data_IF_177714060593
#
_entry.id   IF_177714060593
#
_cell.length_a   1.000
_cell.length_b   1.000
_cell.length_c   1.000
_cell.angle_alpha   90.00
_cell.angle_beta   90.00
_cell.angle_gamma   90.00
#
_symmetry.space_group_name_H-M   'P 1'
#
loop_
_entity.id
_entity.type
_entity.pdbx_description
1 polymer ?
#
# COMPACT_ATOMS: atom_id res chain seq x y z
N UNK A 1 9.30 34.66 -38.28
CA UNK A 1 8.22 34.11 -37.72
C UNK A 1 8.00 34.38 -36.39
N UNK A 2 7.02 35.00 -36.12
CA UNK A 2 6.90 35.59 -34.64
C UNK A 2 6.78 34.33 -33.80
N UNK A 3 7.31 34.15 -32.75
CA UNK A 3 7.19 33.63 -31.06
C UNK A 3 5.94 34.10 -30.33
N UNK A 4 4.85 33.24 -30.37
CA UNK A 4 4.39 34.08 -29.59
C UNK A 4 4.10 33.86 -27.88
N UNK A 5 4.09 34.77 -27.36
CA UNK A 5 4.46 35.12 -26.15
C UNK A 5 3.51 34.46 -25.29
N UNK A 6 3.83 33.98 -24.00
CA UNK A 6 3.40 33.53 -22.86
C UNK A 6 2.55 34.79 -22.05
N UNK A 7 1.36 34.17 -21.75
CA UNK A 7 0.59 35.39 -21.08
C UNK A 7 0.56 34.44 -19.46
N UNK A 8 0.56 35.67 -18.55
CA UNK A 8 0.43 35.17 -17.43
C UNK A 8 -0.32 34.73 -16.40
N UNK A 9 -0.44 33.48 -16.42
CA UNK A 9 -1.90 32.91 -15.43
C UNK A 9 -2.13 33.80 -14.45
N UNK A 10 -3.34 34.66 -14.23
CA UNK A 10 -3.56 35.05 -13.03
C UNK A 10 -3.82 34.33 -11.83
N UNK A 11 -3.01 34.39 -10.74
CA UNK A 11 -4.02 33.81 -9.78
C UNK A 11 -4.49 34.49 -8.83
N UNK A 12 -6.33 33.72 -8.92
CA UNK A 12 -7.09 34.04 -8.04
C UNK A 12 -6.91 34.20 -6.55
N UNK A 13 -6.58 34.36 -5.93
CA UNK A 13 -6.25 34.09 -5.07
C UNK A 13 -7.82 33.91 -4.20
N UNK A 14 -7.98 32.60 -4.09
CA UNK A 14 -9.12 32.04 -3.03
C UNK A 14 -8.88 32.64 -1.60
N UNK A 15 -9.59 33.55 -1.22
CA UNK A 15 -9.64 33.80 0.40
C UNK A 15 -10.19 33.35 1.42
N UNK A 16 -10.10 32.34 2.00
CA UNK A 16 -10.60 31.31 2.86
C UNK A 16 -10.49 32.31 4.05
N UNK A 17 -11.75 32.35 4.44
CA UNK A 17 -11.62 32.90 5.93
C UNK A 17 -11.84 31.98 6.92
N UNK A 18 -10.37 32.36 7.61
CA UNK A 18 -10.16 31.58 8.53
C UNK A 18 -11.10 32.61 9.93
N UNK A 19 -12.15 31.40 10.31
CA UNK A 19 -12.78 31.82 11.67
C UNK A 19 -11.82 31.55 12.69
N UNK A 20 -11.10 32.80 13.55
CA UNK A 20 -10.40 32.67 15.01
C UNK A 20 -11.31 32.33 15.97
N UNK A 21 -10.70 31.41 16.54
CA UNK A 21 -10.80 31.33 17.94
C UNK A 21 -10.49 31.93 18.56
N UNK A 22 -11.09 32.76 19.79
CA UNK A 22 -9.93 33.97 20.25
C UNK A 22 -9.57 33.06 21.73
N UNK A 23 -8.06 33.32 21.73
CA UNK A 23 -7.36 33.24 23.43
C UNK A 23 -8.06 34.22 24.22
N UNK A 24 -8.50 33.94 25.45
CA UNK A 24 -8.61 34.42 26.74
C UNK A 24 -8.64 33.36 27.54
N UNK A 25 -8.45 33.40 28.68
CA UNK A 25 -7.46 34.65 29.76
C UNK A 25 -6.89 33.87 30.96
N UNK A 26 -6.01 33.40 31.62
CA UNK A 26 -5.89 32.82 32.79
C UNK A 26 -6.77 33.62 34.02
N UNK A 27 -7.46 32.09 34.68
CA UNK A 27 -7.81 32.24 36.06
C UNK A 27 -6.84 31.28 37.27
N UNK A 28 -6.34 31.85 37.86
CA UNK A 28 -5.91 31.23 39.33
C UNK A 28 -6.71 30.85 39.74
N UNK A 29 -7.43 29.18 40.32
CA UNK A 29 -7.83 29.76 41.66
C UNK A 29 -7.46 27.99 42.17
N UNK A 30 -7.36 28.54 43.53
CA UNK A 30 -6.83 27.83 44.57
C UNK A 30 -7.04 26.18 44.99
N UNK A 31 -6.80 25.62 45.34
CA UNK A 31 -7.05 23.92 45.72
C UNK A 31 -8.21 24.30 47.50
N UNK A 32 -8.95 23.57 47.87
CA UNK A 32 -8.30 23.12 49.25
C UNK A 32 -9.13 22.08 49.25
N UNK A 33 -7.48 21.55 49.82
CA UNK A 33 -7.55 19.95 50.63
C UNK A 33 -8.50 19.74 51.31
N UNK A 34 -9.49 19.47 51.52
CA UNK A 34 -10.31 18.65 52.83
C UNK A 34 -9.39 17.80 53.84
N UNK A 35 -8.76 18.58 54.97
CA UNK A 35 -8.07 17.41 55.55
C UNK A 35 -9.05 16.45 56.44
N UNK A 36 -9.42 15.44 56.09
CA UNK A 36 -10.21 13.97 57.00
C UNK A 36 -9.20 13.95 58.42
N UNK A 37 -9.88 14.75 59.15
CA UNK A 37 -8.86 14.70 60.84
C UNK A 37 -10.21 13.49 61.63
N UNK A 38 -9.63 12.46 61.95
CA UNK A 38 -9.69 11.80 63.25
C UNK A 38 -8.51 11.23 64.02
N UNK A 39 -8.76 11.78 64.90
CA UNK A 39 -8.35 12.25 66.29
C UNK A 39 -7.25 10.67 66.50
N UNK A 40 -5.91 11.61 67.04
CA UNK A 40 -5.30 10.87 68.42
C UNK A 40 -5.98 10.58 69.32
N UNK A 41 -5.98 9.02 69.67
CA UNK A 41 -6.11 8.48 71.22
C UNK A 41 -5.03 7.99 71.97
N UNK A 42 -4.30 8.09 72.79
CA UNK A 42 -3.10 7.78 73.29
C UNK A 42 -2.80 6.21 74.34
N UNK A 43 -2.03 5.81 74.08
CA UNK A 43 -0.82 4.86 75.32
C UNK A 43 -1.61 3.33 74.46
N UNK A 44 -1.59 2.42 74.10
CA UNK A 44 -0.01 1.69 74.90
C UNK A 44 1.51 1.21 74.45
N UNK A 45 2.11 1.75 74.90
CA UNK A 45 3.81 1.73 74.62
C UNK A 45 3.34 -0.58 75.24
N UNK A 46 3.37 -1.25 74.62
CA UNK A 46 3.63 -2.82 74.63
C UNK A 46 4.82 -2.71 74.48
N UNK A 47 5.94 -2.28 76.02
CA UNK A 47 7.20 -3.52 75.98
C UNK A 47 6.90 -5.30 76.33
N UNK A 48 6.63 -5.92 74.70
CA UNK A 48 6.80 -7.29 74.20
C UNK A 48 8.09 -7.39 74.08
N UNK A 49 8.70 -8.64 75.13
CA UNK A 49 10.08 -9.21 74.85
C UNK A 49 9.37 -10.51 74.31
N UNK A 50 8.72 -10.63 73.08
CA UNK A 50 8.44 -11.50 72.52
C UNK A 50 9.30 -12.35 71.55
N UNK A 51 9.88 -12.82 72.22
CA UNK A 51 10.53 -14.27 71.40
C UNK A 51 9.56 -15.03 70.83
N UNK A 52 9.19 -14.39 69.73
CA UNK A 52 8.24 -15.12 69.08
C UNK A 52 9.16 -15.64 67.48
N UNK A 53 9.76 -16.83 68.01
CA UNK A 53 9.93 -17.94 66.97
C UNK A 53 8.53 -18.23 66.17
N UNK A 54 8.62 -17.22 65.16
CA UNK A 54 7.56 -17.92 64.14
C UNK A 54 7.70 -18.64 63.12
N UNK A 55 7.05 -19.70 64.16
CA UNK A 55 7.49 -21.22 63.41
C UNK A 55 6.77 -21.60 61.66
N UNK A 56 6.58 -20.04 61.12
CA UNK A 56 6.12 -20.50 59.56
C UNK A 56 6.72 -19.32 58.86
N UNK A 57 7.83 -18.94 58.30
CA UNK A 57 8.70 -18.43 56.83
C UNK A 57 8.81 -19.85 56.03
N UNK A 58 8.18 -20.81 56.27
CA UNK A 58 7.99 -21.55 54.57
C UNK A 58 7.57 -20.66 53.47
N UNK A 59 7.92 -19.04 54.00
CA UNK A 59 7.49 -18.64 52.16
C UNK A 59 8.53 -19.28 51.13
N UNK A 60 7.86 -20.36 50.77
CA UNK A 60 8.55 -21.04 49.38
C UNK A 60 8.46 -19.95 47.99
N UNK A 61 9.35 -18.86 47.87
CA UNK A 61 10.27 -18.65 46.66
C UNK A 61 9.37 -18.22 45.25
N UNK A 62 8.04 -17.59 45.73
CA UNK A 62 8.05 -17.00 44.23
C UNK A 62 7.21 -15.66 44.70
N UNK A 63 8.07 -14.57 45.27
CA UNK A 63 7.65 -13.42 45.30
C UNK A 63 8.55 -12.41 44.21
N UNK A 64 7.87 -12.22 42.76
CA UNK A 64 8.67 -11.30 41.82
C UNK A 64 8.12 -10.03 42.42
N UNK A 65 9.59 -9.41 42.30
CA UNK A 65 9.60 -7.69 42.54
C UNK A 65 9.82 -7.75 44.14
N UNK A 66 10.87 -8.57 44.29
CA UNK A 66 11.62 -8.08 46.14
C UNK A 66 13.11 -7.44 45.55
N UNK A 67 13.20 -7.62 44.06
CA UNK A 67 14.34 -7.20 44.30
C UNK A 67 16.04 -7.85 43.70
N UNK A 68 15.61 -9.61 44.17
CA UNK A 68 16.34 -10.37 44.28
C UNK A 68 15.92 -11.64 43.25
N UNK A 69 16.66 -11.78 42.18
CA UNK A 69 16.46 -13.15 41.17
C UNK A 69 16.82 -14.23 42.02
N UNK A 70 15.37 -15.34 41.79
CA UNK A 70 15.03 -16.36 42.22
C UNK A 70 15.05 -17.84 41.42
N UNK A 71 14.43 -19.05 41.93
CA UNK A 71 14.68 -20.06 40.84
C UNK A 71 13.73 -19.60 40.13
N UNK A 72 13.60 -19.52 39.15
CA UNK A 72 12.28 -19.37 38.04
C UNK A 72 12.44 -17.68 37.57
N UNK A 73 13.05 -16.97 38.14
CA UNK A 73 12.90 -15.77 37.65
C UNK A 73 13.76 -15.42 36.67
N UNK A 74 13.63 -14.94 35.34
CA UNK A 74 14.56 -14.12 34.70
C UNK A 74 15.21 -12.81 35.07
N UNK A 75 14.51 -12.05 35.92
CA UNK A 75 14.65 -11.00 36.25
C UNK A 75 14.19 -10.70 37.32
N UNK A 76 14.88 -9.52 37.88
CA UNK A 76 13.55 -8.95 39.32
C UNK A 76 14.18 -7.57 39.49
N UNK A 77 13.74 -6.39 39.59
CA UNK A 77 13.99 -5.22 39.19
C UNK A 77 13.48 -4.16 41.05
N UNK A 78 12.92 -5.53 41.18
CA UNK A 78 12.12 -4.92 42.66
C UNK A 78 10.52 -4.37 42.35
N UNK A 79 10.25 -3.35 43.30
CA UNK A 79 9.30 -2.64 42.93
C UNK A 79 9.06 -1.75 41.24
N UNK A 80 10.49 -1.91 40.57
CA UNK A 80 9.95 -1.21 39.39
C UNK A 80 10.28 -2.38 38.24
N UNK A 81 9.44 -3.55 38.40
CA UNK A 81 8.81 -4.12 37.72
C UNK A 81 8.30 -3.48 36.36
N UNK A 82 7.63 -3.43 35.75
CA UNK A 82 6.61 -2.84 35.22
C UNK A 82 6.35 -3.82 33.53
N UNK A 83 5.25 -3.34 33.39
CA UNK A 83 4.70 -3.82 31.82
C UNK A 83 4.85 -3.11 30.95
N UNK A 84 5.86 -2.09 31.17
CA UNK A 84 6.54 -0.91 29.87
C UNK A 84 8.18 -1.06 30.03
N UNK A 85 8.42 -2.32 30.94
CA UNK A 85 10.09 -2.12 31.15
C UNK A 85 10.51 -3.23 30.43
N UNK A 86 12.24 -3.59 30.86
CA UNK A 86 13.01 -4.50 30.18
C UNK A 86 12.61 -6.24 31.23
N UNK A 87 12.06 -5.62 32.74
CA UNK A 87 11.34 -6.70 33.28
C UNK A 87 9.99 -6.83 33.48
N UNK A 88 9.16 -7.48 33.42
CA UNK A 88 7.79 -7.53 33.12
C UNK A 88 7.31 -7.63 34.88
N UNK A 89 6.06 -7.55 34.96
CA UNK A 89 5.43 -7.77 36.53
C UNK A 89 5.48 -9.05 36.94
N UNK A 90 5.73 -10.29 36.30
CA UNK A 90 6.12 -11.81 36.19
C UNK A 90 7.66 -12.03 36.45
N UNK A 91 8.25 -11.40 36.63
CA UNK A 91 10.05 -11.39 36.32
C UNK A 91 10.71 -12.36 35.66
N UNK A 92 9.78 -12.34 34.00
CA UNK A 92 10.47 -12.78 33.11
C UNK A 92 10.97 -11.39 32.47
N UNK A 93 11.80 -11.43 31.68
CA UNK A 93 12.44 -10.29 30.86
C UNK A 93 11.80 -10.42 29.43
N UNK A 94 11.28 -8.85 29.10
CA UNK A 94 10.20 -8.65 28.09
C UNK A 94 10.90 -9.35 26.74
N UNK A 95 9.94 -9.92 26.28
CA UNK A 95 10.22 -10.54 25.29
C UNK A 95 8.86 -10.23 24.27
N UNK A 96 9.02 -10.20 23.03
CA UNK A 96 8.24 -9.88 21.76
C UNK A 96 6.96 -11.18 21.59
N UNK A 97 5.91 -10.88 21.80
CA UNK A 97 4.83 -11.69 22.38
C UNK A 97 4.51 -12.29 23.40
N UNK A 98 4.78 -11.67 24.70
CA UNK A 98 4.62 -11.81 26.06
C UNK A 98 3.35 -11.22 26.65
N UNK A 99 2.87 -10.18 25.52
CA UNK A 99 1.55 -10.01 25.72
C UNK A 99 2.08 -8.14 26.68
N UNK A 100 3.46 -7.86 26.99
CA UNK A 100 3.77 -6.69 27.57
C UNK A 100 4.79 -5.68 26.55
N UNK A 101 4.07 -4.71 25.63
CA UNK A 101 5.04 -3.60 25.44
C UNK A 101 5.87 -2.86 25.96
N UNK A 102 7.43 -3.41 25.69
CA UNK A 102 8.98 -2.46 26.08
C UNK A 102 9.16 -1.27 25.20
N UNK A 103 8.72 -0.27 25.93
CA UNK A 103 8.58 0.65 25.26
C UNK A 103 10.07 1.53 25.53
N UNK A 104 9.95 1.84 23.77
CA UNK A 104 11.01 2.30 23.27
C UNK A 104 12.28 1.10 22.76
N UNK A 105 11.84 0.13 22.90
CA UNK A 105 12.45 -1.07 22.08
C UNK A 105 11.21 -1.63 21.31
N UNK A 106 10.17 -2.06 21.84
CA UNK A 106 8.81 -2.52 20.99
C UNK A 106 8.10 -1.95 20.48
N UNK A 107 7.27 -1.69 19.16
CA UNK A 107 6.55 -0.61 18.52
C UNK A 107 4.87 -1.44 19.28
N UNK A 108 4.70 -2.91 19.17
CA UNK A 108 3.67 -3.25 19.75
C UNK A 108 3.95 -4.83 20.34
N UNK A 109 2.71 -5.35 20.66
CA UNK A 109 3.20 -6.94 21.46
C UNK A 109 1.67 -6.64 21.30
N UNK A 110 1.04 -8.23 20.83
CA UNK A 110 0.24 -8.82 20.68
C UNK A 110 -0.09 -10.16 21.26
N UNK A 111 1.32 -10.80 22.50
CA UNK A 111 1.07 -11.73 22.52
C UNK A 111 1.33 -13.04 21.68
N UNK A 112 1.80 -12.82 20.65
CA UNK A 112 1.78 -14.02 19.61
C UNK A 112 3.16 -13.94 19.08
N UNK A 113 3.69 -14.55 18.47
CA UNK A 113 4.51 -14.46 16.78
C UNK A 113 4.23 -14.23 16.04
N UNK A 114 2.99 -13.85 15.65
CA UNK A 114 2.43 -14.20 13.81
C UNK A 114 2.87 -13.16 13.04
N UNK A 115 3.23 -13.21 11.89
CA UNK A 115 3.48 -12.13 11.02
C UNK A 115 1.67 -11.85 9.95
N UNK A 116 0.81 -12.22 10.69
CA UNK A 116 -0.49 -11.80 9.69
C UNK A 116 -1.46 -11.00 10.17
N UNK A 117 -0.84 -10.87 11.33
CA UNK A 117 -2.07 -9.14 12.23
C UNK A 117 -0.91 -8.29 12.43
N UNK A 118 -1.74 -7.32 13.43
CA UNK A 118 -0.81 -6.06 13.28
C UNK A 118 0.42 -5.51 13.53
N UNK A 119 0.94 -6.38 14.79
CA UNK A 119 2.71 -6.58 14.93
C UNK A 119 3.41 -7.96 14.57
N UNK A 120 3.95 -7.47 13.73
CA UNK A 120 4.54 -8.50 13.19
C UNK A 120 6.09 -9.19 13.85
N UNK A 121 6.73 -10.03 13.81
CA UNK A 121 7.81 -10.36 14.86
C UNK A 121 9.00 -9.38 14.51
N UNK A 122 9.05 -9.82 15.90
CA UNK A 122 10.29 -8.21 16.38
C UNK A 122 9.57 -6.84 16.85
N UNK A 123 7.96 -7.15 16.99
CA UNK A 123 7.56 -6.80 17.72
C UNK A 123 7.64 -4.91 16.64
N UNK A 124 7.53 -4.82 15.55
CA UNK A 124 7.34 -3.70 14.71
C UNK A 124 6.00 -3.85 14.59
N UNK A 125 4.70 -2.87 14.35
CA UNK A 125 3.75 -2.74 13.70
C UNK A 125 3.89 -3.26 12.24
N UNK A 126 2.72 -3.85 11.69
CA UNK A 126 3.04 -4.47 10.13
C UNK A 126 2.65 -3.23 9.25
N UNK A 127 3.33 -3.26 8.55
CA UNK A 127 3.01 -2.17 7.37
C UNK A 127 3.20 -2.94 5.62
N UNK A 128 2.65 -2.20 4.86
CA UNK A 128 2.60 -2.47 3.63
C UNK A 128 4.02 -2.48 2.88
N UNK A 129 4.84 -3.33 2.41
CA UNK A 129 6.21 -3.21 2.24
C UNK A 129 7.46 -4.25 3.09
N UNK A 130 6.45 -4.43 4.48
CA UNK A 130 7.29 -5.06 5.45
C UNK A 130 7.70 -6.63 5.03
N UNK A 131 7.18 -7.31 3.97
CA UNK A 131 7.30 -8.66 3.39
C UNK A 131 6.50 -9.65 3.91
N UNK A 132 5.52 -9.14 4.63
CA UNK A 132 4.07 -10.30 5.45
C UNK A 132 2.99 -9.40 5.10
N UNK A 133 2.45 -10.63 4.24
CA UNK A 133 0.88 -10.41 4.00
C UNK A 133 -0.15 -10.62 4.82
N UNK A 134 -1.25 -8.98 5.54
CA UNK A 134 -2.02 -9.62 7.03
C UNK A 134 -3.27 -9.53 5.83
N UNK A 135 -3.55 -10.80 6.11
CA UNK A 135 -5.01 -11.59 6.00
C UNK A 135 -6.11 -10.67 6.10
N UNK A 136 -6.79 -9.70 4.80
CA UNK A 136 -8.18 -9.23 5.17
C UNK A 136 -7.86 -7.77 5.59
N UNK A 137 -6.46 -7.81 5.54
CA UNK A 137 -5.80 -5.87 5.64
C UNK A 137 -5.51 -5.83 3.97
N UNK A 138 -4.69 -6.33 3.35
CA UNK A 138 -3.85 -6.54 2.07
C UNK A 138 -4.01 -7.30 1.21
N UNK A 139 -3.92 -7.50 0.02
CA UNK A 139 -4.09 -8.71 -0.95
C UNK A 139 -2.91 -9.26 -1.45
N UNK A 140 -1.94 -7.97 -1.30
CA UNK A 140 -0.37 -8.78 -1.44
C UNK A 140 0.71 -7.78 -0.48
N UNK A 141 1.68 -8.30 -0.27
CA UNK A 141 3.13 -7.53 0.01
C UNK A 141 4.77 -8.21 -0.33
N UNK A 142 4.96 -7.37 -1.55
CA UNK A 142 6.45 -8.15 -1.92
C UNK A 142 7.86 -7.85 -0.87
N UNK A 143 7.22 -6.75 0.25
CA UNK A 143 8.19 -6.33 1.04
C UNK A 143 9.23 -5.10 0.37
N UNK A 144 8.76 -4.17 -0.65
CA UNK A 144 9.45 -2.91 -1.04
C UNK A 144 8.28 -1.80 -1.19
N UNK A 145 9.51 -0.95 -2.06
CA UNK A 145 8.22 0.11 -1.83
C UNK A 145 8.18 0.66 -3.72
N UNK A 146 8.85 -0.22 -4.42
CA UNK A 146 8.57 -0.20 -5.68
C UNK A 146 6.98 -0.47 -6.05
N UNK A 147 6.57 -0.06 -6.98
CA UNK A 147 5.28 0.65 -7.77
C UNK A 147 5.03 -0.93 -8.47
N UNK A 148 6.11 -1.19 -9.59
CA UNK A 148 6.58 -1.62 -11.08
C UNK A 148 6.68 -3.62 -10.64
N UNK A 149 6.64 -4.09 -9.69
CA UNK A 149 7.63 -5.23 -9.61
C UNK A 149 5.54 -6.49 -9.25
N UNK A 150 4.52 -5.92 -9.36
CA UNK A 150 3.70 -6.37 -8.82
C UNK A 150 2.58 -6.33 -8.19
N UNK A 151 3.17 -5.89 -6.90
CA UNK A 151 2.45 -5.06 -5.64
C UNK A 151 2.51 -3.97 -5.65
N UNK A 152 1.96 -2.94 -5.34
CA UNK A 152 2.05 -1.22 -5.24
C UNK A 152 2.43 -1.09 -3.43
N UNK A 153 2.79 0.36 -3.28
CA UNK A 153 2.83 0.41 -2.21
C UNK A 153 1.42 0.49 -1.31
N UNK A 154 0.27 0.70 -1.83
CA UNK A 154 -1.12 0.37 -1.11
C UNK A 154 -1.42 -1.27 -0.78
N UNK A 155 -0.76 -2.13 -1.01
CA UNK A 155 -0.61 -3.67 -1.05
C UNK A 155 -1.62 -3.79 -1.64
N UNK A 156 -2.28 -3.55 -2.64
CA UNK A 156 -2.92 -3.87 -3.62
C UNK A 156 -1.95 -4.79 -5.02
N UNK A 157 -2.58 -5.86 -5.33
CA UNK A 157 -2.02 -6.52 -7.09
C UNK A 157 -2.07 -5.43 -7.95
N UNK A 158 -0.69 -4.66 -8.40
CA UNK A 158 -0.84 -4.11 -10.12
C UNK A 158 -1.34 -4.51 -10.46
N UNK A 159 -2.37 -3.80 -11.91
CA UNK A 159 -3.18 -4.60 -12.72
C UNK A 159 -2.94 -3.05 -13.74
N UNK A 160 -3.21 -4.15 -14.98
CA UNK A 160 -3.28 -3.71 -15.89
C UNK A 160 -4.35 -2.28 -16.30
N UNK A 161 -4.30 -0.59 -16.81
CA UNK A 161 -4.53 0.00 -16.68
C UNK A 161 -4.42 1.24 -15.65
N UNK A 162 -3.43 0.75 -14.14
CA UNK A 162 -3.16 1.40 -13.23
C UNK A 162 -2.62 2.53 -13.05
N UNK A 163 -2.06 3.05 -14.56
CA UNK A 163 -1.14 3.65 -15.00
C UNK A 163 0.20 4.02 -14.56
N UNK A 164 0.69 2.29 -14.01
CA UNK A 164 1.90 2.00 -13.98
C UNK A 164 2.39 0.52 -14.35
N UNK A 165 3.52 0.91 -15.57
CA UNK A 165 3.96 -0.30 -16.41
C UNK A 165 4.37 -1.41 -15.57
N UNK A 166 4.07 -2.37 -15.40
CA UNK A 166 4.64 -3.68 -14.50
C UNK A 166 5.58 -4.18 -15.28
N UNK A 167 6.22 -4.99 -14.63
CA UNK A 167 7.13 -6.38 -15.40
C UNK A 167 6.32 -7.28 -15.98
N UNK A 168 6.30 -7.29 -17.08
CA UNK A 168 5.70 -7.98 -18.39
C UNK A 168 5.18 -7.48 -19.03
N UNK A 169 4.57 -5.94 -18.50
CA UNK A 169 3.61 -5.03 -19.47
C UNK A 169 4.64 -4.39 -20.56
N UNK A 170 3.70 -4.62 -21.66
CA UNK A 170 4.35 -3.15 -22.79
C UNK A 170 4.02 -2.36 -22.65
N UNK A 171 3.15 -1.90 -22.42
CA UNK A 171 2.07 -0.10 -21.98
C UNK A 171 1.45 -0.66 -21.24
N UNK A 172 0.75 0.77 -20.18
CA UNK A 172 0.22 0.66 -19.43
C UNK A 172 -0.92 2.15 -20.32
N UNK A 173 -2.29 2.17 -20.06
CA UNK A 173 -2.64 3.55 -20.45
C UNK A 173 -3.85 4.20 -19.77
N UNK A 174 -3.67 3.66 -18.23
CA UNK A 174 -4.35 4.54 -17.26
C UNK A 174 -5.87 3.67 -17.57
N UNK A 175 -6.17 3.03 -18.03
CA UNK A 175 -7.45 2.82 -18.39
C UNK A 175 -7.57 1.16 -18.75
N UNK A 176 -9.24 0.33 -18.26
CA UNK A 176 -8.90 -0.80 -19.08
C UNK A 176 -10.29 -1.03 -20.48
N UNK A 177 -9.80 -0.17 -21.21
CA UNK A 177 -10.59 0.02 -22.58
C UNK A 177 -9.04 -0.91 -23.17
N UNK A 178 -9.67 -1.87 -24.32
CA UNK A 178 -9.09 -2.88 -24.71
C UNK A 178 -9.33 -2.35 -26.39
N UNK A 179 -9.38 -1.23 -27.25
CA UNK A 179 -10.08 -1.35 -28.22
C UNK A 179 -9.03 0.41 -28.63
N UNK A 180 -8.11 0.35 -28.05
CA UNK A 180 -6.89 1.27 -28.48
C UNK A 180 -5.22 0.67 -28.47
N UNK A 181 -4.37 1.71 -28.02
CA UNK A 181 -3.10 1.06 -28.42
C UNK A 181 -2.60 0.82 -27.29
N UNK A 182 -3.32 -0.09 -26.03
CA UNK A 182 -2.87 -0.65 -24.81
C UNK A 182 -3.61 -1.50 -24.37
N UNK A 183 -4.25 -2.66 -25.55
CA UNK A 183 -5.50 -3.58 -25.00
C UNK A 183 -4.35 -4.52 -24.42
N UNK A 184 -5.14 -4.71 -22.99
CA UNK A 184 -4.68 -5.70 -22.12
C UNK A 184 -2.85 -5.74 -21.52
N UNK A 185 -2.46 -4.59 -21.85
CA UNK A 185 -0.77 -4.20 -21.43
C UNK A 185 -0.25 -5.00 -22.33
N UNK A 186 -0.32 -5.33 -23.35
CA UNK A 186 0.22 -5.57 -24.55
C UNK A 186 -0.04 -4.57 -25.56
N UNK A 187 1.15 -3.69 -26.45
CA UNK A 187 0.75 -2.94 -27.21
C UNK A 187 0.18 -3.51 -28.28
N UNK A 188 -1.19 -2.85 -29.20
CA UNK A 188 -1.88 -3.00 -30.60
C UNK A 188 -0.69 -3.39 -31.57
N UNK A 189 -0.97 -4.38 -32.37
CA UNK A 189 -0.33 -4.37 -33.42
C UNK A 189 -1.45 -4.61 -34.56
N UNK A 190 -0.88 -4.52 -36.16
CA UNK A 190 -1.44 -4.57 -37.04
C UNK A 190 -1.42 -6.31 -37.52
N UNK A 191 -2.48 -6.91 -38.02
CA UNK A 191 -3.24 -8.31 -38.23
C UNK A 191 -3.09 -9.19 -36.67
N UNK A 192 -3.44 -8.30 -35.49
CA UNK A 192 -3.73 -9.31 -34.67
C UNK A 192 -5.27 -9.75 -34.30
N UNK A 193 -6.54 -9.55 -35.34
CA UNK A 193 -7.46 -9.99 -35.37
C UNK A 193 -8.51 -8.32 -35.08
N UNK A 194 -8.04 -7.77 -34.40
CA UNK A 194 -8.68 -6.09 -33.68
C UNK A 194 -8.48 -5.07 -34.74
N UNK A 195 -9.37 -4.11 -34.34
CA UNK A 195 -9.71 -2.87 -35.02
C UNK A 195 -9.50 -1.86 -33.77
N UNK A 196 -8.16 -1.54 -33.75
CA UNK A 196 -7.84 -0.73 -32.35
C UNK A 196 -8.09 0.81 -32.71
N UNK A 197 -9.15 1.42 -32.11
CA UNK A 197 -9.57 3.13 -32.33
C UNK A 197 -8.51 3.74 -31.97
N UNK A 198 -8.03 4.89 -33.04
CA UNK A 198 -6.79 5.96 -33.46
C UNK A 198 -5.80 5.20 -33.56
N UNK A 199 -5.47 3.99 -33.55
CA UNK A 199 -4.36 3.22 -34.02
C UNK A 199 -4.32 2.24 -35.70
N UNK A 200 -5.66 2.24 -35.78
CA UNK A 200 -5.81 1.34 -36.91
C UNK A 200 -6.87 1.77 -37.94
N UNK A 201 -6.70 1.42 -39.04
CA UNK A 201 -8.09 1.52 -40.10
C UNK A 201 -8.76 0.47 -40.54
N UNK A 202 -7.99 -0.77 -40.50
CA UNK A 202 -8.09 -2.07 -40.67
C UNK A 202 -7.52 -2.73 -40.10
N UNK A 203 -7.79 -4.42 -40.12
CA UNK A 203 -7.23 -5.31 -39.48
C UNK A 203 -8.24 -6.56 -40.47
N UNK A 204 -7.34 -6.97 -41.06
CA UNK A 204 -7.35 -8.61 -41.31
C UNK A 204 -7.22 -9.82 -40.90
N UNK A 205 -6.45 -9.74 -39.50
CA UNK A 205 -5.93 -11.24 -38.99
C UNK A 205 -4.96 -11.55 -39.35
N UNK A 206 -3.58 -10.79 -40.51
CA UNK A 206 -2.70 -11.37 -40.58
C UNK A 206 -1.52 -10.21 -41.17
N UNK A 207 -0.66 -10.48 -40.93
CA UNK A 207 0.87 -10.12 -41.40
C UNK A 207 0.99 -9.58 -43.19
N UNK A 208 -0.04 -10.06 -44.08
CA UNK A 208 -0.01 -9.86 -45.43
C UNK A 208 -0.31 -8.27 -45.70
N UNK A 209 0.10 -7.99 -46.53
CA UNK A 209 0.60 -6.33 -47.52
C UNK A 209 -0.29 -6.43 -48.64
N UNK A 210 -1.19 -7.82 -49.30
CA UNK A 210 -1.67 -7.67 -50.43
C UNK A 210 -3.22 -9.08 -50.38
N UNK A 211 -4.10 -8.31 -49.31
CA UNK A 211 -5.17 -8.94 -48.85
C UNK A 211 -5.84 -7.70 -47.93
N UNK A 212 -7.03 -7.86 -47.36
CA UNK A 212 -7.38 -6.70 -46.91
C UNK A 212 -6.82 -5.36 -46.35
N UNK A 213 -6.18 -5.55 -45.65
CA UNK A 213 -5.23 -4.24 -44.94
C UNK A 213 -3.66 -4.81 -45.07
N UNK A 214 -3.15 -3.45 -45.45
CA UNK A 214 -1.60 -3.18 -46.08
C UNK A 214 -0.79 -3.55 -44.70
N UNK A 215 -0.28 -4.24 -44.22
CA UNK A 215 1.03 -4.38 -43.61
C UNK A 215 2.16 -3.59 -43.35
N UNK A 216 2.67 -2.92 -42.55
CA UNK A 216 2.70 -2.59 -41.19
C UNK A 216 1.90 -1.19 -40.65
N UNK A 217 1.03 -0.62 -41.90
CA UNK A 217 0.62 0.68 -41.67
C UNK A 217 -1.03 0.26 -41.47
N UNK A 218 -1.64 -0.55 -41.81
CA UNK A 218 -2.99 -1.35 -41.30
C UNK A 218 -4.02 0.04 -41.69
N UNK A 219 -3.97 0.62 -43.03
CA UNK A 219 -4.45 1.02 -44.27
C UNK A 219 -5.05 0.16 -44.68
N UNK A 220 -6.59 0.36 -45.60
CA UNK A 220 -7.37 -0.43 -46.29
C UNK A 220 -6.51 -0.25 -47.58
N UNK A 221 -6.66 -1.76 -48.51
CA UNK A 221 -6.08 -1.63 -49.48
C UNK A 221 -7.30 -0.54 -50.64
N UNK A 222 -6.52 -0.33 -51.61
CA UNK A 222 -7.14 0.78 -52.42
C UNK A 222 -6.95 0.47 -53.97
N UNK A 223 -8.34 0.33 -54.38
CA UNK A 223 -8.09 0.16 -55.82
C UNK A 223 -7.40 1.38 -57.11
N UNK A 224 -6.74 0.52 -57.74
CA UNK A 224 -5.57 1.62 -58.38
C UNK A 224 -4.59 2.25 -57.91
N UNK A 225 -4.11 0.91 -56.86
CA UNK A 225 -2.47 1.81 -56.27
C UNK A 225 -1.25 0.78 -56.92
N UNK A 226 -1.61 0.06 -57.86
CA UNK A 226 -0.77 -1.37 -58.04
C UNK A 226 -0.62 -2.37 -58.40
N UNK A 227 -0.99 -2.83 -57.36
CA UNK A 227 -1.39 -3.55 -56.55
C UNK A 227 -2.14 -4.55 -56.29
N UNK A 228 -2.28 -6.16 -56.82
CA UNK A 228 -3.72 -6.68 -56.81
C UNK A 228 -3.86 -7.60 -55.62
N UNK A 229 -4.47 -6.98 -54.81
CA UNK A 229 -4.95 -7.91 -53.28
C UNK A 229 -5.93 -8.74 -53.58
N UNK A 230 -5.35 -10.53 -53.51
CA UNK A 230 -5.98 -11.45 -53.99
C UNK A 230 -7.12 -11.60 -52.84
N UNK A 231 -8.44 -12.22 -53.08
CA UNK A 231 -9.56 -12.26 -52.87
C UNK A 231 -10.15 -10.98 -52.20
N UNK A 232 -9.74 -10.16 -52.45
CA UNK A 232 -10.44 -8.50 -52.04
C UNK A 232 -10.83 -7.61 -53.57
N UNK A 233 -9.80 -8.08 -54.79
CA UNK A 233 -10.52 -7.53 -55.48
C UNK A 233 -9.92 -7.96 -56.97
N UNK A 234 -10.58 -7.80 -57.95
CA UNK A 234 -10.48 -9.32 -59.28
C UNK A 234 -9.40 -8.21 -60.44
N UNK A 235 -8.70 -6.88 -60.17
CA UNK A 235 -8.56 -5.98 -61.33
C UNK A 235 -8.12 -5.02 -60.09
N UNK A 236 -6.55 -4.35 -60.52
CA UNK A 236 -5.94 -2.99 -59.99
C UNK A 236 -5.13 -2.55 -61.26
N UNK A 237 -5.19 -1.64 -61.63
CA UNK A 237 -4.61 -1.30 -62.79
C UNK A 237 -3.72 0.18 -62.58
N UNK A 238 -3.27 0.19 -61.41
CA UNK A 238 -2.32 1.24 -61.17
C UNK A 238 -3.02 2.76 -61.25
N UNK A 239 -4.24 2.96 -60.91
CA UNK A 239 -4.96 4.61 -61.71
C UNK A 239 -6.47 4.74 -60.96
N UNK A 240 -7.13 5.57 -60.67
CA UNK A 240 -9.06 5.67 -60.63
C UNK A 240 -9.73 6.12 -61.71
N UNK A 241 -9.38 5.49 -63.18
CA UNK A 241 -10.02 5.54 -64.40
C UNK A 241 -11.06 4.48 -63.88
N UNK A 242 -12.29 5.07 -64.09
CA UNK A 242 -13.43 4.22 -64.05
C UNK A 242 -13.65 3.29 -65.47
N UNK A 243 -13.08 3.74 -66.98
CA UNK A 243 -13.40 3.06 -68.08
C UNK A 243 -12.01 2.43 -69.04
N UNK A 244 -10.75 2.07 -67.89
CA UNK A 244 -10.00 1.29 -68.31
C UNK A 244 -9.95 -0.03 -68.16
N UNK A 245 -9.13 -0.65 -67.79
CA UNK A 245 -8.98 -2.25 -67.79
C UNK A 245 -9.63 -2.61 -66.34
N UNK A 246 -9.70 -2.00 -65.26
CA UNK A 246 -9.87 -2.00 -63.72
C UNK A 246 -10.73 -1.02 -63.45
N UNK A 247 -12.47 -0.85 -63.57
CA UNK A 247 -13.51 0.20 -62.39
C UNK A 247 -13.01 0.60 -60.92
N UNK A 248 -13.19 1.11 -60.68
CA UNK A 248 -12.62 1.97 -59.57
C UNK A 248 -13.55 0.88 -58.30
N UNK A 249 -14.44 0.11 -58.59
CA UNK A 249 -14.93 -0.67 -58.29
C UNK A 249 -14.25 -2.43 -57.73
N UNK A 250 -12.84 -2.09 -58.66
CA UNK A 250 -12.03 -3.08 -59.13
C UNK A 250 -12.57 -4.14 -59.18
N UNK A 251 -13.63 -4.40 -60.34
CA UNK A 251 -13.98 -5.20 -61.15
C UNK A 251 -13.88 -5.07 -62.46
N UNK A 252 -13.38 -5.83 -63.20
CA UNK A 252 -12.99 -6.25 -64.77
C UNK A 252 -14.51 -5.52 -65.56
N UNK A 253 -13.90 -4.43 -66.44
CA UNK A 253 -14.79 -3.67 -67.54
C UNK A 253 -14.91 -4.52 -68.91
#
# INVERSE_FOLDING_TARGET
MNKPGLAPLSFIAAAIVLIGCPADDVTTDTMPSTVSTTMMTAATLDTGDGDGDDPDTTGDGDNCGDGVVQTGEQCDLGPSNSPSGQCTPDCTIAACGDGYVWVGLEECDDANNSNSDECVQNCKLADCGDGFVQTGVEECDDGNDDEADGCTTMCVPAMCGDGIVQEGEQCDDANLLTGDDCPACQLAYCGDGHIHGGVEQCDDGNMSSNDACVYPQCIPNVCGDGHINVGVEQCDDGNENENDLCANDCTLT
#
